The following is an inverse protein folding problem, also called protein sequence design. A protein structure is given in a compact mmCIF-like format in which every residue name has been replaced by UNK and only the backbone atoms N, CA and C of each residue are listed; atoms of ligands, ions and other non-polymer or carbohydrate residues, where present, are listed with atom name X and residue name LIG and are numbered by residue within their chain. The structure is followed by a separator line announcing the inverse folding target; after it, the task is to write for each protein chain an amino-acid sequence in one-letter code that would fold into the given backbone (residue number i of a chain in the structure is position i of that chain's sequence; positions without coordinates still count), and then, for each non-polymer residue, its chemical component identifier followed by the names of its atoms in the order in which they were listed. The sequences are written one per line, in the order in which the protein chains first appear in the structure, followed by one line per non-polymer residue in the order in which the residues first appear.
data_IF_572766992365
#
_entry.id   IF_572766992365
#
_cell.length_a   1.000
_cell.length_b   1.000
_cell.length_c   1.000
_cell.angle_alpha   90.00
_cell.angle_beta   90.00
_cell.angle_gamma   90.00
#
_symmetry.space_group_name_H-M   'P 1'
#
loop_
_entity.id
_entity.type
_entity.pdbx_description
1 polymer ?
#
# COMPACT_ATOMS: atom_id res chain seq x y z
N UNK A 1 -19.49 -25.75 -31.18
CA UNK A 1 -19.08 -25.85 -29.73
C UNK A 1 -19.85 -25.18 -28.72
N UNK A 2 -21.05 -25.63 -28.09
CA UNK A 2 -21.40 -24.76 -27.77
C UNK A 2 -21.23 -23.78 -25.57
N UNK A 3 -21.91 -22.60 -26.41
CA UNK A 3 -21.95 -21.10 -25.71
C UNK A 3 -22.76 -21.14 -24.13
N UNK A 4 -22.68 -22.15 -23.31
CA UNK A 4 -23.78 -22.75 -22.62
C UNK A 4 -22.74 -21.35 -21.56
N UNK A 5 -24.25 -20.42 -20.71
CA UNK A 5 -23.23 -19.05 -20.07
C UNK A 5 -23.37 -19.68 -18.94
N UNK A 6 -23.50 -21.10 -18.30
CA UNK A 6 -24.15 -21.31 -16.95
C UNK A 6 -22.77 -22.05 -16.45
N UNK A 7 -22.17 -22.31 -17.48
CA UNK A 7 -20.59 -22.99 -17.36
C UNK A 7 -19.26 -22.44 -17.21
N UNK A 8 -19.27 -20.85 -17.72
CA UNK A 8 -17.99 -19.67 -17.82
C UNK A 8 -17.44 -20.01 -16.29
N UNK A 9 -17.75 -20.05 -15.66
CA UNK A 9 -16.71 -20.05 -14.28
C UNK A 9 -15.68 -21.33 -13.80
N UNK A 10 -16.55 -23.01 -13.95
CA UNK A 10 -15.69 -23.69 -14.35
C UNK A 10 -14.72 -23.92 -15.24
N UNK A 11 -15.08 -23.67 -16.78
CA UNK A 11 -14.25 -23.45 -17.50
C UNK A 11 -12.95 -22.42 -17.70
N UNK A 12 -12.98 -21.57 -16.66
CA UNK A 12 -12.22 -20.50 -16.34
C UNK A 12 -11.26 -20.55 -15.44
N UNK A 13 -11.43 -21.85 -14.42
CA UNK A 13 -10.81 -22.29 -13.64
C UNK A 13 -9.80 -23.72 -14.16
N UNK A 14 -10.34 -24.43 -14.98
CA UNK A 14 -9.91 -25.07 -16.02
C UNK A 14 -8.67 -24.65 -17.03
N UNK A 15 -8.66 -23.38 -17.48
CA UNK A 15 -7.67 -22.65 -18.38
C UNK A 15 -6.61 -22.10 -17.54
N UNK A 16 -6.78 -21.41 -16.22
CA UNK A 16 -6.34 -21.40 -15.58
C UNK A 16 -5.18 -21.87 -15.15
N UNK A 17 -5.55 -23.37 -14.78
CA UNK A 17 -4.99 -24.20 -13.95
C UNK A 17 -3.97 -24.87 -15.54
N UNK A 18 -4.43 -25.16 -16.28
CA UNK A 18 -3.59 -25.30 -17.51
C UNK A 18 -2.41 -24.40 -17.95
N UNK A 19 -2.94 -23.18 -17.63
CA UNK A 19 -1.61 -22.13 -17.57
C UNK A 19 -0.98 -22.03 -16.83
N UNK A 20 -0.63 -22.94 -15.71
CA UNK A 20 -0.25 -22.86 -14.49
C UNK A 20 -0.79 -21.93 -13.46
N UNK A 21 -1.93 -21.53 -13.44
CA UNK A 21 -2.46 -20.37 -12.52
C UNK A 21 -3.36 -20.60 -11.52
N UNK A 22 -3.06 -21.30 -9.97
CA UNK A 22 -3.73 -21.96 -9.81
C UNK A 22 -4.84 -20.86 -9.48
N UNK A 23 -5.87 -21.25 -8.98
CA UNK A 23 -7.09 -20.22 -8.69
C UNK A 23 -8.14 -20.69 -7.66
N UNK A 24 -8.60 -19.73 -7.20
CA UNK A 24 -9.35 -19.66 -6.12
C UNK A 24 -10.42 -18.72 -5.39
N UNK A 25 -11.61 -19.20 -5.58
CA UNK A 25 -12.53 -17.77 -5.37
C UNK A 25 -13.86 -18.38 -5.13
N UNK A 26 -14.79 -17.54 -4.53
CA UNK A 26 -16.21 -17.08 -4.14
C UNK A 26 -16.71 -17.39 -5.35
N UNK A 27 -17.79 -18.13 -5.44
CA UNK A 27 -18.75 -18.87 -6.73
C UNK A 27 -20.54 -18.48 -6.04
N UNK A 28 -20.81 -17.64 -7.05
CA UNK A 28 -22.44 -17.72 -6.84
C UNK A 28 -23.05 -18.99 -7.24
N UNK A 29 -24.06 -20.02 -6.81
CA UNK A 29 -24.62 -20.96 -6.97
C UNK A 29 -25.08 -21.09 -8.56
N UNK A 30 -25.72 -19.81 -9.19
CA UNK A 30 -26.04 -19.92 -10.27
C UNK A 30 -25.40 -20.41 -11.44
N UNK A 31 -23.55 -20.15 -11.04
CA UNK A 31 -22.49 -20.12 -12.36
C UNK A 31 -22.08 -21.54 -12.32
N UNK A 32 -22.32 -22.48 -11.53
CA UNK A 32 -21.94 -23.65 -11.57
C UNK A 32 -22.51 -25.05 -11.97
N UNK A 33 -23.36 -24.43 -13.34
CA UNK A 33 -24.66 -25.29 -13.80
C UNK A 33 -25.43 -25.67 -12.91
N UNK A 34 -26.61 -26.49 -13.65
CA UNK A 34 -28.09 -27.12 -13.07
C UNK A 34 -27.90 -28.57 -12.22
N UNK A 35 -26.19 -29.21 -12.92
CA UNK A 35 -26.29 -30.36 -12.36
C UNK A 35 -26.03 -30.52 -11.37
N UNK A 36 -24.81 -29.53 -10.53
CA UNK A 36 -23.99 -29.39 -9.32
C UNK A 36 -25.25 -29.08 -8.01
N UNK A 37 -26.41 -30.23 -7.83
CA UNK A 37 -27.21 -30.05 -6.46
C UNK A 37 -26.29 -29.81 -5.12
N UNK A 38 -26.17 -28.57 -5.30
CA UNK A 38 -25.55 -27.77 -4.05
C UNK A 38 -26.61 -27.22 -3.03
N UNK A 39 -27.17 -28.00 -1.66
CA UNK A 39 -27.87 -27.66 -0.86
C UNK A 39 -28.14 -25.66 -0.89
N UNK A 40 -29.83 -25.54 -1.19
CA UNK A 40 -30.14 -24.21 -1.17
C UNK A 40 -29.78 -23.34 0.72
N UNK A 41 -29.87 -22.63 1.57
CA UNK A 41 -30.57 -22.04 2.51
C UNK A 41 -31.61 -22.51 2.97
N UNK A 42 -32.36 -22.48 2.28
CA UNK A 42 -33.90 -23.42 2.80
C UNK A 42 -33.78 -25.00 3.10
N UNK A 43 -33.14 -25.55 2.29
CA UNK A 43 -32.51 -26.60 2.67
C UNK A 43 -31.90 -27.33 3.88
N UNK A 44 -30.82 -26.45 4.05
CA UNK A 44 -29.91 -26.48 5.09
C UNK A 44 -30.72 -26.36 6.80
N UNK A 45 -31.31 -25.14 6.22
CA UNK A 45 -32.19 -24.92 7.67
C UNK A 45 -33.30 -26.42 7.75
N UNK A 46 -34.27 -26.39 6.96
CA UNK A 46 -35.10 -27.83 6.83
C UNK A 46 -34.30 -28.70 7.58
N UNK A 47 -33.18 -29.46 6.87
CA UNK A 47 -32.56 -30.14 7.53
C UNK A 47 -31.91 -29.81 8.46
N UNK A 48 -31.58 -28.72 9.43
CA UNK A 48 -31.17 -28.22 10.75
C UNK A 48 -29.81 -28.20 11.02
N UNK A 49 -29.16 -28.51 9.88
CA UNK A 49 -27.76 -28.51 9.47
C UNK A 49 -26.86 -27.75 10.64
N UNK A 50 -25.81 -27.72 11.33
CA UNK A 50 -25.37 -27.54 12.76
C UNK A 50 -24.46 -26.35 11.69
N UNK A 51 -24.27 -25.35 12.37
CA UNK A 51 -22.88 -24.02 12.22
C UNK A 51 -21.36 -25.15 11.74
N UNK A 52 -20.83 -24.80 11.03
CA UNK A 52 -19.31 -25.12 10.55
C UNK A 52 -20.00 -26.44 9.64
N UNK A 53 -21.08 -26.90 8.90
CA UNK A 53 -21.01 -28.15 8.34
C UNK A 53 -20.45 -27.95 7.05
N UNK A 54 -19.94 -28.93 6.40
CA UNK A 54 -19.05 -28.53 4.90
C UNK A 54 -19.32 -29.90 3.79
N UNK A 55 -19.44 -29.61 2.67
CA UNK A 55 -19.78 -30.23 1.72
C UNK A 55 -18.89 -29.97 0.60
N UNK A 56 -18.30 -31.04 -0.31
CA UNK A 56 -17.25 -31.19 -1.28
C UNK A 56 -18.02 -31.74 -2.39
N UNK A 57 -17.83 -31.29 -3.41
CA UNK A 57 -17.93 -32.00 -4.94
C UNK A 57 -16.56 -31.65 -5.46
N UNK A 58 -16.61 -32.69 -6.66
CA UNK A 58 -15.46 -32.54 -7.59
C UNK A 58 -15.78 -32.77 -9.08
N UNK A 59 -15.74 -31.75 -9.89
CA UNK A 59 -16.03 -32.18 -11.11
C UNK A 59 -14.88 -31.92 -12.66
N UNK A 60 -14.74 -32.92 -12.85
CA UNK A 60 -13.86 -32.81 -14.12
C UNK A 60 -14.06 -32.06 -15.02
N UNK A 61 -13.23 -30.62 -15.48
CA UNK A 61 -13.71 -29.59 -16.58
C UNK A 61 -12.35 -29.83 -17.54
N UNK A 62 -12.51 -30.62 -18.74
CA UNK A 62 -11.33 -30.17 -19.90
C UNK A 62 -9.85 -30.99 -19.08
N UNK A 63 -10.08 -31.94 -18.45
CA UNK A 63 -9.33 -32.78 -17.94
C UNK A 63 -8.31 -31.92 -16.31
N UNK A 64 -9.32 -31.23 -16.19
CA UNK A 64 -9.19 -30.72 -14.71
C UNK A 64 -9.96 -31.10 -13.62
N UNK A 65 -9.45 -31.62 -12.79
CA UNK A 65 -10.11 -31.62 -11.48
C UNK A 65 -10.17 -30.35 -10.75
N UNK A 66 -11.94 -29.59 -10.35
CA UNK A 66 -12.12 -28.43 -10.21
C UNK A 66 -13.08 -28.78 -8.76
N UNK A 67 -12.46 -28.29 -7.70
CA UNK A 67 -13.40 -28.72 -6.36
C UNK A 67 -13.85 -27.32 -6.04
N UNK A 68 -15.24 -27.91 -5.28
CA UNK A 68 -16.41 -26.71 -5.03
C UNK A 68 -16.97 -27.62 -3.93
N UNK A 69 -16.53 -26.13 -2.50
CA UNK A 69 -16.59 -26.90 -1.45
C UNK A 69 -18.03 -25.50 -1.01
N UNK A 70 -18.80 -25.96 -0.66
CA UNK A 70 -20.11 -25.49 0.10
C UNK A 70 -19.73 -25.62 1.96
N UNK A 71 -19.23 -24.45 2.90
CA UNK A 71 -19.51 -24.09 3.98
C UNK A 71 -20.51 -23.64 4.39
N UNK A 72 -21.22 -23.60 5.55
CA UNK A 72 -22.43 -23.22 6.48
C UNK A 72 -21.99 -22.32 7.61
N UNK A 73 -21.77 -21.29 7.90
CA UNK A 73 -21.70 -20.46 8.77
C UNK A 73 -22.97 -19.50 9.19
N UNK A 74 -23.34 -18.61 9.16
CA UNK A 74 -24.48 -17.96 9.28
C UNK A 74 -25.42 -17.55 8.18
N UNK A 75 -24.31 -17.96 6.69
CA UNK A 75 -25.34 -18.17 5.76
C UNK A 75 -23.87 -18.76 4.70
N UNK A 76 -24.80 -19.86 3.43
CA UNK A 76 -23.71 -21.08 2.52
C UNK A 76 -22.79 -19.88 2.34
N UNK A 77 -21.52 -19.69 2.21
CA UNK A 77 -20.35 -19.48 1.03
C UNK A 77 -19.90 -20.81 0.30
N UNK A 78 -20.20 -20.83 -1.11
CA UNK A 78 -19.99 -21.53 -1.83
C UNK A 78 -18.37 -21.22 -2.26
N UNK A 79 -17.29 -21.66 -1.93
CA UNK A 79 -16.09 -21.87 -2.84
C UNK A 79 -15.54 -22.54 -3.50
N UNK A 80 -14.96 -22.12 -5.13
CA UNK A 80 -14.06 -23.32 -6.35
C UNK A 80 -12.58 -23.15 -6.04
N UNK A 81 -11.93 -24.14 -6.48
CA UNK A 81 -10.89 -23.75 -6.61
C UNK A 81 -9.79 -25.18 -7.23
N UNK A 82 -8.79 -25.31 -7.91
CA UNK A 82 -8.36 -26.04 -8.95
C UNK A 82 -7.12 -26.62 -7.92
N UNK A 83 -6.82 -26.46 -6.16
CA UNK A 83 -5.96 -26.76 -5.59
C UNK A 83 -6.04 -27.36 -4.27
N UNK A 84 -7.27 -26.85 -4.10
CA UNK A 84 -7.36 -26.67 -2.08
C UNK A 84 -9.20 -27.54 -2.38
N UNK A 85 -9.36 -28.28 -1.49
CA UNK A 85 -10.58 -29.09 -1.17
C UNK A 85 -10.91 -28.71 0.38
N UNK A 86 -11.48 -29.72 0.88
CA UNK A 86 -12.34 -29.62 2.01
C UNK A 86 -11.29 -30.17 3.05
N UNK A 87 -10.30 -31.00 2.63
CA UNK A 87 -9.43 -31.74 3.66
C UNK A 87 -8.72 -31.04 4.33
N UNK A 88 -8.54 -31.29 5.81
CA UNK A 88 -8.33 -30.84 6.87
C UNK A 88 -8.78 -29.84 7.02
N UNK A 89 -10.02 -30.32 8.08
CA UNK A 89 -10.91 -29.07 8.91
C UNK A 89 -10.08 -29.09 10.39
N UNK A 90 -9.84 -27.64 10.28
CA UNK A 90 -9.38 -26.90 11.60
C UNK A 90 -10.77 -26.29 11.97
N UNK A 91 -10.54 -26.09 13.34
CA UNK A 91 -11.48 -24.97 14.16
C UNK A 91 -10.93 -23.27 13.76
N UNK A 92 -12.25 -22.73 13.76
CA UNK A 92 -12.00 -21.47 13.43
C UNK A 92 -13.06 -20.84 14.72
N UNK A 93 -12.76 -19.56 15.18
CA UNK A 93 -13.01 -19.18 16.75
C UNK A 93 -13.41 -18.07 16.22
N UNK A 94 -15.51 -18.55 16.08
CA UNK A 94 -16.36 -17.21 15.52
C UNK A 94 -17.42 -16.74 16.47
N UNK A 95 -17.89 -15.43 16.82
CA UNK A 95 -18.97 -15.16 17.72
C UNK A 95 -19.86 -15.11 17.17
N UNK A 96 -20.94 -15.87 18.16
CA UNK A 96 -22.28 -17.00 17.78
C UNK A 96 -23.30 -14.95 18.27
N UNK A 97 -23.62 -14.80 17.72
CA UNK A 97 -24.58 -13.34 18.02
C UNK A 97 -26.14 -14.13 18.89
N UNK A 98 -26.27 -15.64 18.65
CA UNK A 98 -27.30 -16.18 19.56
C UNK A 98 -27.59 -16.53 20.69
N UNK A 99 -26.52 -17.10 21.26
CA UNK A 99 -25.34 -17.46 22.38
C UNK A 99 -24.80 -16.35 23.15
N UNK A 100 -24.10 -15.24 22.34
CA UNK A 100 -23.70 -14.09 22.80
C UNK A 100 -21.93 -14.20 23.36
N UNK A 101 -21.41 -15.40 22.80
CA UNK A 101 -20.25 -15.85 23.10
C UNK A 101 -19.34 -16.35 21.74
N UNK A 102 -18.55 -16.52 22.01
CA UNK A 102 -16.97 -17.10 20.57
C UNK A 102 -17.40 -18.78 20.89
N UNK A 103 -17.63 -19.27 20.02
CA UNK A 103 -18.06 -20.90 19.51
C UNK A 103 -16.84 -21.39 18.62
N UNK A 104 -16.33 -22.31 19.09
CA UNK A 104 -15.41 -22.72 18.01
C UNK A 104 -16.64 -23.68 16.49
N UNK A 105 -16.01 -23.50 15.68
CA UNK A 105 -16.76 -23.67 14.54
C UNK A 105 -15.73 -24.40 13.22
N UNK A 106 -15.92 -25.52 12.85
CA UNK A 106 -15.23 -26.47 11.91
C UNK A 106 -15.63 -25.90 10.58
N UNK A 107 -14.19 -25.59 10.05
CA UNK A 107 -13.75 -24.80 9.11
C UNK A 107 -12.73 -25.32 7.96
N UNK A 108 -13.46 -25.70 7.15
CA UNK A 108 -12.24 -26.23 5.89
C UNK A 108 -11.15 -25.62 5.55
N UNK A 109 -10.43 -25.77 5.26
CA UNK A 109 -8.82 -25.43 4.55
C UNK A 109 -8.41 -24.74 3.98
N UNK A 110 -9.63 -25.24 2.34
CA UNK A 110 -10.19 -23.97 1.50
C UNK A 110 -10.71 -22.47 2.14
N UNK A 111 -11.36 -22.96 3.12
CA UNK A 111 -12.16 -21.44 3.47
C UNK A 111 -10.51 -20.70 4.52
N UNK A 112 -10.01 -21.46 5.23
CA UNK A 112 -9.03 -20.78 5.63
C UNK A 112 -8.08 -19.83 4.43
N UNK A 113 -7.44 -20.95 3.49
CA UNK A 113 -6.64 -20.52 2.12
C UNK A 113 -7.34 -19.16 1.89
N UNK A 114 -8.53 -19.11 1.67
CA UNK A 114 -9.37 -17.97 0.93
C UNK A 114 -8.98 -16.65 1.62
N UNK A 115 -9.72 -16.75 3.07
CA UNK A 115 -9.35 -15.83 4.15
C UNK A 115 -8.09 -15.01 4.03
N UNK A 116 -7.06 -16.12 3.73
CA UNK A 116 -5.24 -15.81 4.10
C UNK A 116 -5.40 -15.05 2.70
N UNK A 117 -5.53 -14.83 1.76
CA UNK A 117 -5.39 -14.47 0.53
C UNK A 117 -6.34 -13.50 0.07
N UNK A 118 -7.66 -13.54 0.60
CA UNK A 118 -8.72 -12.49 -0.41
C UNK A 118 -8.55 -10.98 -0.08
N UNK A 119 -7.37 -10.88 0.94
CA UNK A 119 -6.83 -9.53 1.44
C UNK A 119 -6.57 -8.33 0.42
N UNK A 120 -5.95 -8.92 -0.73
CA UNK A 120 -4.88 -7.78 -1.25
C UNK A 120 -5.42 -6.30 -1.39
N UNK A 121 -7.03 -7.06 -2.39
CA UNK A 121 -7.24 -5.67 -2.97
C UNK A 121 -7.70 -4.62 -1.97
N UNK A 122 -8.39 -5.24 -0.82
CA UNK A 122 -8.81 -4.49 -0.02
C UNK A 122 -7.96 -3.43 0.89
N UNK A 123 -6.89 -4.35 1.47
CA UNK A 123 -5.71 -3.47 1.90
C UNK A 123 -5.26 -2.79 0.76
N UNK A 124 -4.83 -2.72 -0.40
CA UNK A 124 -4.76 -1.76 -1.04
C UNK A 124 -5.61 -0.54 -0.93
N UNK A 125 -7.08 -0.39 -1.41
CA UNK A 125 -7.86 0.26 -1.31
C UNK A 125 -7.93 1.11 0.61
N UNK A 126 -7.95 0.44 1.34
CA UNK A 126 -7.61 0.91 2.87
C UNK A 126 -6.37 1.95 2.90
N UNK A 127 -5.39 1.20 2.42
CA UNK A 127 -4.18 2.30 2.19
C UNK A 127 -4.31 3.50 1.24
N UNK A 128 -5.00 3.44 0.45
CA UNK A 128 -5.13 4.95 -0.70
C UNK A 128 -6.71 5.53 0.01
N UNK A 129 -7.32 4.54 0.97
CA UNK A 129 -8.61 5.90 1.48
C UNK A 129 -7.65 6.65 2.67
N UNK A 130 -6.66 6.33 3.53
CA UNK A 130 -5.53 7.05 4.25
C UNK A 130 -5.32 8.29 3.98
N UNK A 131 -4.24 8.36 2.78
CA UNK A 131 -4.33 9.76 2.53
C UNK A 131 -4.03 9.91 0.76
N UNK A 132 -5.07 9.67 0.58
CA UNK A 132 -5.49 9.92 -0.33
C UNK A 132 -5.29 11.76 -0.89
N UNK A 133 -5.11 11.91 -2.56
CA UNK A 133 -4.60 13.23 -2.86
C UNK A 133 -6.50 13.34 -2.97
N UNK A 134 -6.63 14.79 -2.48
CA UNK A 134 -7.71 15.16 -2.88
C UNK A 134 -7.97 16.50 -3.23
N UNK A 135 -7.37 16.72 -4.93
CA UNK A 135 -7.59 17.91 -5.49
C UNK A 135 -8.63 17.77 -5.99
N UNK A 136 -9.34 18.87 -6.36
CA UNK A 136 -10.53 18.83 -6.98
C UNK A 136 -10.43 19.65 -8.38
N UNK A 137 -10.93 19.09 -9.16
CA UNK A 137 -10.91 18.96 -10.41
C UNK A 137 -11.73 18.89 -11.48
N UNK A 138 -12.14 19.42 -12.60
CA UNK A 138 -13.66 19.05 -13.28
C UNK A 138 -12.71 18.42 -14.52
N UNK A 139 -11.06 18.35 -15.02
CA UNK A 139 -10.65 17.23 -15.51
C UNK A 139 -10.29 15.77 -15.18
N UNK A 140 -11.13 14.92 -15.61
CA UNK A 140 -11.36 13.45 -15.38
C UNK A 140 -10.19 12.67 -15.24
N UNK A 141 -9.27 13.09 -15.94
CA UNK A 141 -8.05 12.34 -16.45
C UNK A 141 -6.68 12.85 -15.44
N UNK A 142 -7.29 14.04 -14.40
CA UNK A 142 -6.51 14.06 -13.58
C UNK A 142 -7.01 13.29 -12.22
N UNK A 143 -7.87 12.78 -12.67
CA UNK A 143 -8.55 11.55 -11.26
C UNK A 143 -7.63 10.62 -11.66
N UNK A 144 -7.23 10.19 -12.77
CA UNK A 144 -6.50 8.57 -13.12
C UNK A 144 -5.23 9.33 -12.90
N UNK A 145 -4.76 10.50 -13.04
CA UNK A 145 -3.21 10.97 -12.53
C UNK A 145 -2.91 10.37 -10.91
N UNK A 146 -3.59 11.18 -10.70
CA UNK A 146 -3.53 10.91 -8.84
C UNK A 146 -3.68 9.99 -8.09
N UNK A 147 -4.65 9.24 -8.64
CA UNK A 147 -4.60 7.60 -8.16
C UNK A 147 -3.45 6.83 -8.30
N UNK A 148 -2.77 6.72 -9.69
CA UNK A 148 -1.93 6.39 -10.42
C UNK A 148 -1.01 6.96 -9.71
N UNK A 149 -0.61 7.91 -9.11
CA UNK A 149 0.32 8.64 -8.45
C UNK A 149 0.55 7.90 -6.56
N UNK A 150 -0.68 7.72 -6.20
CA UNK A 150 -0.83 7.58 -4.97
C UNK A 150 -0.59 5.64 -5.14
N UNK A 151 -0.90 4.67 -5.93
CA UNK A 151 -0.67 3.51 -5.89
C UNK A 151 0.91 3.05 -5.95
N UNK A 152 1.36 4.20 -6.78
CA UNK A 152 3.29 4.58 -6.64
C UNK A 152 3.43 4.68 -5.55
N UNK A 153 2.82 5.68 -4.78
CA UNK A 153 3.87 5.70 -3.22
C UNK A 153 3.35 4.60 -2.17
N UNK A 154 1.92 4.44 -2.35
CA UNK A 154 1.82 3.13 -1.26
C UNK A 154 3.02 1.61 -1.95
N UNK A 155 3.32 1.72 -3.56
CA UNK A 155 3.99 0.52 -3.98
C UNK A 155 5.72 0.77 -3.48
N UNK A 156 6.05 1.83 -3.58
CA UNK A 156 6.85 2.37 -3.10
C UNK A 156 7.07 2.28 -1.30
N UNK A 157 6.40 2.53 -0.72
CA UNK A 157 6.52 2.77 0.62
C UNK A 157 6.25 1.00 1.17
N UNK A 158 5.54 -0.03 0.75
CA UNK A 158 5.68 -1.46 0.63
C UNK A 158 7.11 -2.01 0.65
N UNK A 159 7.74 -1.02 -1.20
CA UNK A 159 9.12 -1.41 -1.05
C UNK A 159 9.90 -0.99 -0.16
N UNK A 160 9.84 -0.20 0.52
CA UNK A 160 10.70 0.41 1.61
C UNK A 160 10.75 -0.75 2.87
N UNK A 161 9.22 -0.56 3.29
CA UNK A 161 9.35 -1.66 3.95
C UNK A 161 9.76 -3.03 4.08
N UNK A 162 9.82 -3.68 3.07
CA UNK A 162 10.54 -5.17 2.23
C UNK A 162 12.23 -4.86 2.67
N UNK A 163 12.52 -3.81 1.81
CA UNK A 163 13.83 -4.20 2.35
C UNK A 163 14.68 -3.31 3.10
N UNK A 164 13.95 -2.94 4.08
CA UNK A 164 14.12 -2.56 6.10
C UNK A 164 14.52 -3.53 6.62
N UNK A 165 12.93 -4.51 6.45
CA UNK A 165 13.20 -5.71 7.11
C UNK A 165 14.57 -6.57 6.64
N UNK A 166 14.64 -6.62 5.30
CA UNK A 166 16.13 -7.51 4.89
C UNK A 166 16.74 -7.22 5.37
N UNK A 167 17.36 -5.69 5.79
CA UNK A 167 18.54 -4.79 6.20
C UNK A 167 18.45 -4.73 7.61
N UNK A 168 17.51 -5.52 8.62
CA UNK A 168 17.10 -5.62 9.58
C UNK A 168 17.16 -3.65 10.46
N UNK A 169 16.25 -2.94 9.63
CA UNK A 169 16.43 -1.72 10.18
C UNK A 169 15.29 -1.49 11.00
N UNK A 170 15.36 -1.17 12.35
CA UNK A 170 14.98 -1.00 13.88
C UNK A 170 13.36 -0.63 13.76
N UNK A 171 13.16 0.22 12.79
CA UNK A 171 11.30 0.69 12.51
C UNK A 171 11.12 1.14 11.05
N UNK A 172 10.31 1.08 10.38
CA UNK A 172 10.05 1.65 8.78
C UNK A 172 9.15 2.86 9.20
N UNK A 173 9.13 3.74 8.35
CA UNK A 173 8.47 5.14 8.34
C UNK A 173 7.00 4.49 8.39
N UNK A 174 6.22 5.33 9.43
CA UNK A 174 4.59 5.12 8.69
C UNK A 174 4.23 5.82 7.34
N UNK A 175 3.04 5.36 6.55
CA UNK A 175 2.44 5.62 5.44
C UNK A 175 2.86 7.17 5.24
N UNK A 176 2.00 7.98 6.31
CA UNK A 176 2.44 9.51 6.10
C UNK A 176 3.47 10.20 5.82
N UNK A 177 4.40 9.30 6.90
CA UNK A 177 6.04 10.38 6.84
C UNK A 177 6.86 9.95 5.89
N UNK A 178 6.33 8.53 4.95
CA UNK A 178 6.83 8.49 4.27
C UNK A 178 6.55 9.42 2.65
N UNK A 179 5.38 9.40 2.61
CA UNK A 179 4.68 10.39 1.42
C UNK A 179 5.63 12.01 2.31
N UNK A 180 5.27 12.31 3.00
CA UNK A 180 5.78 13.33 3.25
C UNK A 180 7.19 13.88 2.80
N UNK A 181 7.91 12.59 3.13
CA UNK A 181 9.86 13.04 3.13
C UNK A 181 9.56 12.91 1.52
N UNK A 182 9.07 12.06 1.06
CA UNK A 182 8.90 11.72 -0.54
C UNK A 182 8.81 13.51 -1.46
N UNK A 183 7.24 13.52 -0.74
CA UNK A 183 7.11 15.10 -1.58
C UNK A 183 7.88 16.25 -1.45
N UNK A 184 9.01 16.65 0.10
CA UNK A 184 9.61 17.13 0.79
C UNK A 184 10.83 17.09 0.04
N UNK A 185 11.28 15.56 -0.36
CA UNK A 185 12.33 15.65 -1.65
C UNK A 185 12.37 15.84 -2.83
N UNK A 186 11.66 15.89 -3.23
CA UNK A 186 10.88 16.04 -4.71
C UNK A 186 10.61 17.50 -5.16
N UNK A 187 10.51 17.82 -3.83
CA UNK A 187 10.28 19.64 -4.10
C UNK A 187 11.29 20.55 -3.81
N UNK A 188 12.49 20.04 -2.76
CA UNK A 188 13.96 20.23 -2.87
C UNK A 188 14.96 19.50 -4.04
N UNK A 189 14.45 18.63 -4.74
CA UNK A 189 15.01 18.38 -5.88
C UNK A 189 15.53 19.16 -7.24
N UNK A 190 16.05 19.35 -7.46
CA UNK A 190 16.40 20.43 -8.87
C UNK A 190 15.77 21.76 -8.76
N UNK A 191 16.01 22.07 -7.64
CA UNK A 191 15.15 23.68 -7.26
C UNK A 191 17.01 23.98 -7.43
N UNK A 192 17.46 24.27 -8.51
CA UNK A 192 18.42 25.78 -8.72
C UNK A 192 17.32 27.19 -8.06
N UNK A 193 17.49 27.80 -7.74
CA UNK A 193 16.84 28.96 -7.55
C UNK A 193 16.88 29.62 -8.72
N UNK A 194 16.20 29.46 -10.08
CA UNK A 194 15.88 30.17 -11.05
C UNK A 194 15.61 31.43 -10.47
N UNK A 195 16.27 32.13 -11.10
CA UNK A 195 15.90 33.84 -10.93
C UNK A 195 14.05 33.79 -11.59
N UNK A 196 13.37 34.68 -10.83
CA UNK A 196 12.18 34.18 -11.72
C UNK A 196 12.59 35.21 -13.19
N UNK A 197 12.14 33.88 -14.11
CA UNK A 197 11.96 34.39 -15.43
C UNK A 197 10.46 35.22 -15.54
N UNK A 198 10.89 36.64 -15.30
CA UNK A 198 9.74 37.61 -16.14
C UNK A 198 9.98 39.00 -15.35
N UNK A 199 8.96 39.86 -16.45
CA UNK A 199 9.38 41.19 -16.21
C UNK A 199 10.08 41.76 -14.24
N UNK A 200 10.51 42.75 -14.09
CA UNK A 200 10.95 43.19 -12.49
C UNK A 200 9.77 43.56 -12.08
N UNK A 201 9.08 43.31 -11.13
CA UNK A 201 7.94 43.86 -10.44
C UNK A 201 8.24 45.45 -9.76
N UNK A 202 8.18 46.64 -10.26
CA UNK A 202 8.25 47.75 -9.57
C UNK A 202 7.11 47.35 -8.71
N UNK A 203 6.91 46.87 -7.15
CA UNK A 203 6.11 47.49 -6.45
C UNK A 203 6.71 47.18 -5.16
N UNK A 204 6.71 48.63 -4.57
CA UNK A 204 7.12 48.55 -3.49
C UNK A 204 6.83 47.14 -2.48
N UNK A 205 7.47 47.17 -1.51
CA UNK A 205 8.13 46.29 -0.43
C UNK A 205 7.12 46.28 -0.02
N UNK A 206 5.72 45.36 0.16
CA UNK A 206 4.69 44.31 1.01
C UNK A 206 5.92 43.70 1.64
N UNK A 207 6.22 44.07 3.16
CA UNK A 207 6.71 43.82 3.68
C UNK A 207 6.48 42.03 4.10
N UNK A 208 7.32 41.08 3.75
CA UNK A 208 7.09 39.74 3.70
C UNK A 208 6.87 39.77 5.36
N UNK A 209 5.34 39.30 5.65
CA UNK A 209 5.08 38.83 7.15
C UNK A 209 6.41 37.41 7.61
N UNK A 210 7.05 38.26 8.15
CA UNK A 210 8.02 37.66 9.02
C UNK A 210 7.61 36.05 9.37
N UNK A 211 7.96 34.98 9.12
CA UNK A 211 7.51 33.53 9.20
C UNK A 211 8.29 33.21 10.82
N UNK A 212 7.18 32.70 11.41
CA UNK A 212 7.76 32.35 13.06
C UNK A 212 8.79 31.82 13.00
N UNK A 213 9.77 31.78 14.30
CA UNK A 213 11.16 31.51 14.63
C UNK A 213 11.58 30.08 14.56
N UNK A 214 13.08 31.05 13.87
CA UNK A 214 14.03 29.59 14.53
C UNK A 214 14.27 28.24 14.98
N UNK A 215 14.00 27.31 13.80
CA UNK A 215 14.64 25.84 13.25
C UNK A 215 14.92 26.07 11.91
N UNK A 216 15.69 26.42 11.42
CA UNK A 216 15.84 25.40 10.13
C UNK A 216 15.59 24.36 9.66
N UNK A 217 14.48 24.09 9.33
CA UNK A 217 14.47 22.74 8.70
C UNK A 217 15.81 22.26 7.92
N UNK A 218 15.73 21.16 8.55
CA UNK A 218 17.09 20.45 7.63
C UNK A 218 16.49 19.89 6.58
N UNK A 219 17.30 19.87 5.26
CA UNK A 219 16.82 19.49 4.13
C UNK A 219 16.89 17.37 4.26
N UNK A 220 16.30 17.02 3.49
CA UNK A 220 16.10 15.22 4.14
C UNK A 220 17.15 15.17 3.40
N UNK A 221 17.43 13.46 4.13
CA UNK A 221 18.52 12.98 3.45
C UNK A 221 19.31 12.46 2.53
N UNK A 222 18.13 12.18 1.22
CA UNK A 222 18.30 11.90 0.00
C UNK A 222 18.67 12.64 -0.76
N UNK A 223 18.69 14.35 -0.41
CA UNK A 223 18.93 15.48 -0.84
C UNK A 223 20.31 16.17 -0.44
N UNK A 224 20.21 16.03 1.07
CA UNK A 224 21.48 16.03 1.94
C UNK A 224 22.37 15.13 0.96
N UNK A 225 22.55 14.35 1.20
CA UNK A 225 23.48 12.90 0.71
C UNK A 225 23.37 12.74 -1.48
N UNK A 226 22.86 13.38 -2.01
CA UNK A 226 22.66 13.12 -3.09
C UNK A 226 24.08 13.61 -4.21
N UNK A 227 24.96 13.85 -3.50
CA UNK A 227 26.29 14.53 -4.27
C UNK A 227 26.20 15.79 -4.81
N UNK A 228 25.27 16.50 -5.68
CA UNK A 228 24.93 17.37 -6.35
C UNK A 228 24.64 18.53 -5.88
N UNK A 229 25.16 19.23 -6.23
CA UNK A 229 25.14 21.11 -6.14
C UNK A 229 25.27 21.66 -5.30
N UNK A 230 26.15 20.80 -4.18
CA UNK A 230 26.49 21.23 -3.00
C UNK A 230 27.51 22.63 -2.96
N UNK A 231 27.67 23.85 -3.09
CA UNK A 231 28.56 24.46 -2.99
C UNK A 231 28.58 25.09 -1.62
N UNK A 232 29.76 25.43 -1.47
CA UNK A 232 29.96 26.48 -0.27
C UNK A 232 29.72 28.35 -0.84
N UNK A 233 28.65 28.94 -0.40
CA UNK A 233 28.61 30.44 -0.93
C UNK A 233 28.91 30.74 0.51
N UNK A 234 29.58 32.17 0.27
CA UNK A 234 29.50 33.87 1.41
C UNK A 234 28.34 34.14 1.65
N UNK A 235 27.55 34.18 2.78
CA UNK A 235 26.49 34.97 3.22
C UNK A 235 26.95 36.29 4.16
N UNK A 236 26.08 37.47 3.76
CA UNK A 236 26.51 38.99 4.43
C UNK A 236 26.56 38.99 6.18
N UNK A 237 25.91 37.81 6.84
CA UNK A 237 25.93 38.05 7.99
C UNK A 237 26.37 36.34 8.78
N UNK A 238 27.53 36.56 9.79
CA UNK A 238 27.75 34.80 10.18
C UNK A 238 26.39 34.41 11.06
N UNK A 239 26.23 33.45 10.60
CA UNK A 239 25.00 32.32 11.63
C UNK A 239 25.92 31.16 12.26
N UNK A 240 24.83 30.57 13.23
CA UNK A 240 25.38 29.36 13.84
C UNK A 240 25.27 28.26 12.98
N UNK A 241 26.64 27.60 13.18
CA UNK A 241 26.38 26.11 12.36
C UNK A 241 25.29 25.34 12.73
N UNK A 242 24.67 25.04 11.38
CA UNK A 242 23.57 23.82 11.59
C UNK A 242 23.66 22.13 11.76
N UNK A 243 25.59 22.04 11.58
CA UNK A 243 25.43 20.74 11.99
C UNK A 243 25.17 19.81 13.18
N UNK A 244 24.95 18.73 14.02
CA UNK A 244 24.37 18.34 15.13
C UNK A 244 25.74 18.28 15.50
N UNK A 245 25.73 19.22 16.99
CA UNK A 245 27.12 19.10 17.84
C UNK A 245 27.72 20.20 17.80
N UNK A 246 27.40 20.74 16.40
CA UNK A 246 28.66 21.62 16.08
C UNK A 246 28.20 23.67 16.55
N UNK A 247 28.82 23.92 17.82
CA UNK A 247 28.87 25.72 18.15
C UNK A 247 29.63 26.24 17.54
N UNK A 248 30.22 26.02 16.73
CA UNK A 248 30.68 27.51 15.57
C UNK A 248 29.86 28.11 15.07
N UNK A 249 30.46 29.27 14.44
CA UNK A 249 29.71 30.36 13.88
C UNK A 249 30.19 30.42 12.23
N UNK A 250 29.48 30.36 11.57
CA UNK A 250 30.14 30.34 9.77
C UNK A 250 29.29 31.75 9.15
N UNK A 251 29.86 32.57 7.93
CA UNK A 251 29.59 33.04 6.82
C UNK A 251 29.03 32.28 5.82
N UNK A 252 29.73 30.91 5.72
CA UNK A 252 28.97 29.92 4.33
C UNK A 252 28.22 29.18 5.05
N UNK A 253 27.61 29.02 3.97
CA UNK A 253 26.30 28.34 3.30
C UNK A 253 26.13 27.78 2.01
N UNK A 254 25.34 26.42 2.51
CA UNK A 254 25.49 25.57 0.96
C UNK A 254 24.20 26.23 0.07
N UNK A 255 24.98 26.39 -1.21
CA UNK A 255 24.12 26.94 -2.05
C UNK A 255 22.41 26.61 -2.31
N UNK A 256 22.51 25.37 -2.32
CA UNK A 256 21.32 24.63 -2.56
C UNK A 256 20.11 24.83 -1.42
N UNK A 257 20.69 24.95 -0.41
CA UNK A 257 19.55 24.98 0.69
C UNK A 257 19.74 25.56 1.84
N UNK A 258 20.69 26.94 1.36
CA UNK A 258 21.07 28.04 2.59
C UNK A 258 21.50 27.60 3.52
N UNK A 259 21.69 26.35 4.10
CA UNK A 259 21.86 25.66 5.28
C UNK A 259 23.71 26.56 5.98
N UNK A 260 23.74 26.87 7.02
CA UNK A 260 25.08 27.51 7.39
C UNK A 260 25.68 26.53 7.68
N UNK A 261 26.96 25.96 7.60
CA UNK A 261 27.61 25.04 7.63
C UNK A 261 29.31 25.34 7.89
N UNK A 262 29.66 25.21 8.79
CA UNK A 262 31.92 25.40 8.84
C UNK A 262 32.60 24.66 7.55
N UNK A 263 33.28 25.20 7.00
CA UNK A 263 34.40 25.39 6.55
C UNK A 263 35.33 26.01 6.89
N UNK A 264 36.29 25.07 7.73
CA UNK A 264 37.53 25.87 7.86
C UNK A 264 38.49 24.71 8.73
N UNK A 265 39.90 24.84 8.60
CA UNK A 265 40.63 24.47 9.25
C UNK A 265 40.30 22.95 10.87
N UNK A 266 39.03 23.47 11.27
CA UNK A 266 39.31 23.40 13.08
C UNK A 266 37.82 22.60 12.43
N UNK A 267 36.70 22.84 11.66
CA UNK A 267 35.34 22.14 11.36
C UNK A 267 35.21 21.87 9.87
N UNK A 268 35.04 20.77 9.81
CA UNK A 268 35.01 20.64 8.12
C UNK A 268 33.38 19.70 8.23
N UNK A 269 32.69 21.12 8.37
CA UNK A 269 31.40 20.19 9.10
C UNK A 269 30.48 20.44 7.63
N UNK A 270 30.48 21.21 6.79
CA UNK A 270 30.10 21.45 5.30
C UNK A 270 30.69 19.94 5.00
N UNK A 271 31.62 19.52 4.71
CA UNK A 271 31.82 18.18 4.12
C UNK A 271 31.32 16.67 4.97
N UNK A 272 31.24 16.84 6.17
CA UNK A 272 30.19 15.94 6.87
C UNK A 272 28.98 15.64 6.78
N UNK A 273 28.42 17.51 6.86
CA UNK A 273 26.67 17.12 6.71
C UNK A 273 26.42 16.52 4.95
N UNK A 274 27.50 16.94 4.07
CA UNK A 274 27.09 16.04 2.90
C UNK A 274 27.26 14.81 2.52
N UNK A 275 28.25 14.22 3.29
CA UNK A 275 28.49 12.39 3.17
C UNK A 275 27.71 11.82 4.21
#
# INVERSE_FOLDING_TARGET
MENDPELRYPKLIAYLAKEGILSLGTVNKGRLGKDLKIPSIKDLKKEKVQRGYSEQWVANCDNTDIVTVMWYDNKPVILSSSFVGQESIETARRYCKKQKKYIQVDCPQIIKTYNQHMGGVEFLDSFLGKYKIKIRTRKWYLRLFHHLLDVTLINCWLLYKRVGEQQHTPTPMKQKDFKFEVGKSLCMFGVSINKKRGRPSLSDEIESKRQKPNTSILPPRDVRLDRFDHFPVWGEKRQRCKYPGCKGKTFLSCEKYRVELCLNKYNNCFRSFHQ
#
